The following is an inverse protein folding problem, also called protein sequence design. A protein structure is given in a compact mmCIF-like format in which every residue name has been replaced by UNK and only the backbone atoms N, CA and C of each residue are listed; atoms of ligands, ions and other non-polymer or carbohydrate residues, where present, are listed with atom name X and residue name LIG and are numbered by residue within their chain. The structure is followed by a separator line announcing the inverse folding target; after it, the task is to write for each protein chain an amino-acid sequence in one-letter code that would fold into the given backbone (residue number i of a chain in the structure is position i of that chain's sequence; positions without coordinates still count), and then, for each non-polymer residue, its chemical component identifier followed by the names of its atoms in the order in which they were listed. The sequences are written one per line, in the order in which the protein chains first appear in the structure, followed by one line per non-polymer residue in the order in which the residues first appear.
data_IF_068148375639
#
_entry.id   IF_068148375639
#
_cell.length_a   1.000
_cell.length_b   1.000
_cell.length_c   1.000
_cell.angle_alpha   90.00
_cell.angle_beta   90.00
_cell.angle_gamma   90.00
#
_symmetry.space_group_name_H-M   'P 1'
#
loop_
_entity.id
_entity.type
_entity.pdbx_description
1 polymer ?
#
# COMPACT_ATOMS: atom_id res chain seq x y z
N UNK A 1 4.89 24.11 3.55
CA UNK A 1 3.68 23.77 2.91
C UNK A 1 2.58 24.27 4.03
N UNK A 2 1.63 25.27 3.36
CA UNK A 2 0.99 26.23 4.47
C UNK A 2 -0.35 25.71 3.72
N UNK A 3 -1.20 24.80 4.82
CA UNK A 3 -2.51 23.84 3.97
C UNK A 3 -3.26 25.49 4.70
N UNK A 4 -4.09 26.08 3.79
CA UNK A 4 -5.32 27.23 4.54
C UNK A 4 -6.58 26.17 4.98
N UNK A 5 -6.90 26.23 5.89
CA UNK A 5 -8.27 25.66 6.10
C UNK A 5 -9.24 26.14 5.61
N UNK A 6 -10.50 25.27 4.34
CA UNK A 6 -11.49 26.12 4.21
C UNK A 6 -12.28 25.21 4.31
N UNK A 7 -13.72 26.21 5.03
CA UNK A 7 -14.87 25.81 5.63
C UNK A 7 -15.74 25.43 4.75
N UNK A 8 -16.31 24.20 5.26
CA UNK A 8 -17.50 23.40 4.51
C UNK A 8 -18.70 24.72 4.31
N UNK A 9 -18.63 25.37 4.85
CA UNK A 9 -19.90 26.02 5.18
C UNK A 9 -20.60 26.62 4.29
N UNK A 10 -19.30 27.35 3.48
CA UNK A 10 -19.68 27.95 2.08
C UNK A 10 -20.63 27.20 1.00
N UNK A 11 -20.58 25.95 0.84
CA UNK A 11 -20.72 24.93 0.06
C UNK A 11 -21.59 24.07 -0.10
N UNK A 12 -22.07 24.04 1.25
CA UNK A 12 -23.50 23.15 1.70
C UNK A 12 -24.30 22.91 1.11
N UNK A 13 -24.41 24.06 0.25
CA UNK A 13 -25.61 24.48 -0.42
C UNK A 13 -25.58 24.22 -1.95
N UNK A 14 -24.32 23.41 -3.01
CA UNK A 14 -24.19 23.10 -3.77
C UNK A 14 -23.41 21.27 -3.44
N UNK A 15 -22.66 21.66 -2.53
CA UNK A 15 -22.18 19.69 -1.84
C UNK A 15 -22.49 19.78 -0.50
N UNK A 16 -23.03 18.98 -0.29
CA UNK A 16 -23.63 18.68 1.35
C UNK A 16 -22.06 17.68 1.45
N UNK A 17 -21.36 17.16 1.31
CA UNK A 17 -20.09 16.43 0.78
C UNK A 17 -18.99 16.73 0.37
N UNK A 18 -17.81 16.06 1.18
CA UNK A 18 -16.25 16.30 0.21
C UNK A 18 -15.86 15.13 0.23
N UNK A 19 -15.72 14.79 -1.09
CA UNK A 19 -15.52 13.46 -1.46
C UNK A 19 -13.58 13.64 -1.65
N UNK A 20 -12.75 12.61 -1.46
CA UNK A 20 -11.15 11.92 -1.77
C UNK A 20 -10.94 10.89 -2.17
N UNK A 21 -10.66 10.56 -3.17
CA UNK A 21 -10.12 9.10 -3.58
C UNK A 21 -9.01 9.18 -4.34
N UNK A 22 -8.21 8.01 -3.88
CA UNK A 22 -7.03 7.28 -4.43
C UNK A 22 -7.20 6.71 -6.08
N UNK A 23 -6.10 7.34 -6.60
CA UNK A 23 -6.49 7.01 -8.29
C UNK A 23 -4.96 6.23 -8.61
N UNK A 24 -4.25 5.38 -9.29
CA UNK A 24 -3.60 5.17 -10.03
C UNK A 24 -3.36 6.47 -11.60
N UNK A 25 -2.57 7.22 -11.42
CA UNK A 25 -2.15 8.74 -12.01
C UNK A 25 -2.23 7.62 -13.47
N UNK A 26 -1.62 6.55 -13.75
CA UNK A 26 -1.74 5.96 -15.19
C UNK A 26 -2.86 5.45 -15.75
N UNK A 27 -3.38 4.90 -15.40
CA UNK A 27 -4.95 4.33 -15.35
C UNK A 27 -6.28 4.97 -15.01
N UNK A 28 -5.75 6.44 -14.51
CA UNK A 28 -7.45 7.18 -14.12
C UNK A 28 -7.78 8.51 -15.39
N UNK A 29 -8.79 8.39 -15.75
CA UNK A 29 -8.96 10.13 -16.50
C UNK A 29 -10.32 10.63 -15.64
N UNK A 30 -10.04 12.07 -15.16
CA UNK A 30 -11.03 12.34 -14.39
C UNK A 30 -12.27 13.24 -15.56
N UNK A 31 -13.03 12.56 -14.75
CA UNK A 31 -14.92 13.27 -15.59
C UNK A 31 -15.43 14.05 -14.52
N UNK A 32 -15.99 15.11 -15.07
CA UNK A 32 -16.46 15.97 -14.29
C UNK A 32 -17.77 15.17 -13.00
N UNK A 33 -18.50 14.02 -13.94
CA UNK A 33 -19.34 13.12 -13.05
C UNK A 33 -18.85 12.72 -11.95
N UNK A 34 -16.99 12.19 -11.34
CA UNK A 34 -16.50 11.93 -10.64
C UNK A 34 -16.69 12.68 -8.98
N UNK A 35 -16.91 13.91 -9.46
CA UNK A 35 -17.98 15.15 -8.74
C UNK A 35 -18.74 14.64 -7.48
N UNK A 36 -19.42 13.71 -8.13
CA UNK A 36 -21.03 13.60 -7.45
C UNK A 36 -20.55 12.09 -6.86
N UNK A 37 -19.24 11.31 -6.85
CA UNK A 37 -18.99 10.22 -6.43
C UNK A 37 -19.79 8.90 -6.63
N UNK A 38 -19.45 7.67 -7.42
CA UNK A 38 -20.29 6.74 -7.37
C UNK A 38 -19.39 5.30 -6.12
N UNK A 39 -20.56 5.62 -5.40
CA UNK A 39 -19.96 4.85 -4.09
C UNK A 39 -19.59 3.32 -4.52
N UNK A 40 -20.16 2.80 -5.88
CA UNK A 40 -20.28 1.33 -6.03
C UNK A 40 -18.77 1.08 -7.31
N UNK A 41 -18.05 2.56 -7.53
CA UNK A 41 -17.07 2.77 -8.40
C UNK A 41 -15.87 2.18 -7.73
N UNK A 42 -15.03 1.43 -7.98
CA UNK A 42 -13.90 0.79 -7.28
C UNK A 42 -12.27 1.25 -8.26
N UNK A 43 -11.57 1.80 -7.57
CA UNK A 43 -10.32 2.04 -8.37
C UNK A 43 -9.14 1.27 -8.26
N UNK A 44 -8.12 0.54 -8.69
CA UNK A 44 -7.40 -0.25 -8.19
C UNK A 44 -6.14 0.87 -8.05
N UNK A 45 -5.43 0.71 -6.69
CA UNK A 45 -4.47 1.23 -6.43
C UNK A 45 -3.60 0.88 -5.78
N UNK A 46 -1.94 1.54 -6.01
CA UNK A 46 -1.20 0.36 -5.53
C UNK A 46 -0.30 1.55 -4.39
N UNK A 47 -0.44 0.86 -3.46
CA UNK A 47 0.26 1.68 -1.99
C UNK A 47 2.09 0.95 -1.89
N UNK A 48 2.93 2.28 -2.37
CA UNK A 48 4.36 1.55 -1.87
C UNK A 48 4.19 2.47 -0.66
N UNK A 49 5.41 1.40 0.25
CA UNK A 49 5.41 1.82 1.19
C UNK A 49 6.57 1.28 2.22
N UNK A 50 7.29 1.86 3.00
CA UNK A 50 8.33 1.49 3.60
C UNK A 50 8.15 1.72 5.32
N UNK A 51 8.67 1.04 6.24
CA UNK A 51 9.41 1.68 7.51
C UNK A 51 10.65 2.29 7.61
N UNK A 52 10.33 3.66 7.61
CA UNK A 52 11.43 4.99 7.51
C UNK A 52 12.06 5.15 9.16
N UNK A 53 12.44 4.20 9.87
CA UNK A 53 13.46 4.64 10.87
C UNK A 53 14.87 4.21 10.81
N UNK A 54 15.40 4.67 9.13
CA UNK A 54 16.73 4.55 8.53
C UNK A 54 17.13 3.41 8.74
N UNK A 55 16.81 2.34 9.37
CA UNK A 55 17.33 1.22 9.61
C UNK A 55 17.12 0.03 8.18
N UNK A 56 18.25 -0.50 8.25
CA UNK A 56 18.29 -1.60 7.08
C UNK A 56 17.78 -2.95 7.76
N UNK A 57 17.48 -4.33 6.89
CA UNK A 57 16.50 -5.11 7.75
C UNK A 57 17.50 -5.78 8.84
N UNK A 58 18.66 -5.75 8.41
CA UNK A 58 19.69 -6.51 9.62
C UNK A 58 20.11 -5.72 10.38
N UNK A 59 19.79 -4.38 10.83
CA UNK A 59 19.57 -3.54 11.84
C UNK A 59 18.37 -3.77 12.56
N UNK A 60 17.70 -3.42 11.57
CA UNK A 60 16.05 -3.62 12.34
C UNK A 60 15.51 -4.95 13.09
N UNK A 61 15.35 -5.95 12.48
CA UNK A 61 15.77 -7.32 13.47
C UNK A 61 16.03 -7.24 14.51
N UNK A 62 17.03 -6.32 15.14
CA UNK A 62 18.20 -6.45 16.25
C UNK A 62 17.22 -5.16 17.32
N UNK A 63 16.05 -4.52 16.84
CA UNK A 63 15.64 -3.52 17.71
C UNK A 63 14.32 -4.00 18.28
N UNK A 64 13.69 -3.59 19.26
CA UNK A 64 12.44 -3.56 19.90
C UNK A 64 11.02 -3.61 19.25
N UNK A 65 11.81 -2.11 17.99
CA UNK A 65 10.72 -1.74 17.37
C UNK A 65 10.25 -2.80 16.03
N UNK A 66 10.89 -3.80 15.73
CA UNK A 66 10.62 -4.57 14.17
C UNK A 66 9.73 -5.49 14.01
N UNK A 67 8.96 -4.36 12.74
CA UNK A 67 7.76 -4.59 12.57
C UNK A 67 7.25 -5.84 11.86
N UNK A 68 8.19 -6.72 11.32
CA UNK A 68 7.81 -7.99 11.03
C UNK A 68 7.41 -9.01 11.79
N UNK A 69 6.42 -9.06 12.13
CA UNK A 69 5.53 -9.92 13.74
C UNK A 69 5.55 -11.23 12.84
N UNK A 70 5.15 -11.03 11.73
CA UNK A 70 4.53 -12.56 11.68
C UNK A 70 5.55 -13.94 11.34
N UNK A 71 5.55 -14.93 12.27
CA UNK A 71 6.82 -16.23 11.96
C UNK A 71 6.62 -16.54 10.17
N UNK A 72 6.07 -16.23 9.09
CA UNK A 72 6.37 -16.36 8.06
C UNK A 72 6.34 -15.17 7.41
N UNK A 73 7.22 -14.18 7.90
CA UNK A 73 7.59 -13.24 7.36
C UNK A 73 9.01 -12.97 6.74
N UNK A 74 9.28 -12.70 6.04
CA UNK A 74 10.28 -11.92 5.76
C UNK A 74 10.83 -10.15 5.04
N UNK A 75 12.14 -9.79 5.86
CA UNK A 75 12.40 -8.30 5.43
C UNK A 75 13.18 -8.21 4.47
N UNK A 76 12.96 -7.05 3.48
CA UNK A 76 13.56 -6.52 2.93
C UNK A 76 13.96 -4.95 2.75
N UNK A 77 15.00 -4.74 2.16
CA UNK A 77 15.61 -3.05 2.31
C UNK A 77 14.55 -2.95 1.18
N UNK A 78 14.06 -1.41 1.27
CA UNK A 78 13.08 -0.81 0.57
C UNK A 78 14.11 -0.17 -0.57
N UNK A 79 13.37 -0.17 -1.82
CA UNK A 79 13.73 0.05 -3.35
C UNK A 79 13.63 1.32 -3.32
N UNK A 80 12.80 2.28 -2.65
CA UNK A 80 12.83 3.79 -2.84
C UNK A 80 13.20 4.37 -1.42
N UNK A 81 14.76 4.53 -1.05
CA UNK A 81 15.22 4.79 -0.01
C UNK A 81 15.29 4.54 0.69
N UNK A 82 16.27 4.48 2.39
CA UNK A 82 16.23 4.15 3.56
C UNK A 82 15.32 3.61 3.85
N UNK A 83 15.12 2.39 4.90
CA UNK A 83 13.82 1.69 5.39
C UNK A 83 13.65 0.57 5.09
N UNK A 84 12.91 -0.36 5.24
CA UNK A 84 12.82 -1.67 5.13
C UNK A 84 10.95 -1.90 5.05
N UNK A 85 11.24 -3.21 4.23
CA UNK A 85 9.35 -3.52 4.10
C UNK A 85 9.24 -5.07 4.58
N UNK A 86 8.54 -5.44 4.92
CA UNK A 86 7.93 -6.77 5.40
C UNK A 86 7.44 -7.70 4.04
N UNK A 87 7.34 -8.85 3.67
CA UNK A 87 6.42 -9.46 3.03
C UNK A 87 6.28 -11.22 3.62
N UNK A 88 5.15 -11.85 3.06
CA UNK A 88 5.51 -13.03 3.48
C UNK A 88 5.96 -13.76 2.56
N UNK A 89 6.83 -14.98 3.18
CA UNK A 89 7.97 -15.80 2.78
C UNK A 89 7.22 -16.58 1.57
N UNK A 90 7.80 -16.99 1.28
CA UNK A 90 7.33 -18.04 0.24
C UNK A 90 6.77 -18.79 0.26
N UNK A 91 4.83 -19.10 -0.37
CA UNK A 91 4.12 -20.05 -0.07
C UNK A 91 3.46 -19.54 0.75
N UNK A 92 3.52 -18.06 1.58
CA UNK A 92 2.78 -17.27 2.39
C UNK A 92 1.91 -16.41 1.90
N UNK A 93 0.30 -15.84 2.17
CA UNK A 93 0.00 -14.64 2.02
C UNK A 93 -0.78 -14.36 3.27
N UNK A 94 -1.26 -12.58 3.22
CA UNK A 94 -1.59 -12.01 4.18
C UNK A 94 -0.88 -11.36 5.04
N UNK A 95 -0.79 -10.56 6.04
CA UNK A 95 -0.14 -9.34 6.19
C UNK A 95 0.73 -9.75 6.86
N UNK A 96 2.16 -9.19 6.95
CA UNK A 96 3.63 -9.58 7.36
C UNK A 96 3.23 -8.87 8.59
N UNK A 97 2.91 -7.78 9.26
CA UNK A 97 2.72 -6.80 10.23
C UNK A 97 1.86 -7.24 11.05
N UNK A 98 1.39 -7.92 10.98
CA UNK A 98 0.22 -8.90 12.40
C UNK A 98 1.20 -10.16 12.42
N UNK A 99 0.51 -10.62 13.94
CA UNK A 99 1.23 -11.43 14.72
C UNK A 99 0.60 -12.70 13.85
N UNK A 100 1.03 -13.75 13.11
CA UNK A 100 0.39 -14.92 12.70
C UNK A 100 -0.39 -14.56 11.11
N UNK A 101 0.01 -13.03 10.78
CA UNK A 101 -0.78 -12.75 9.44
C UNK A 101 -0.44 -13.53 8.18
N UNK A 102 0.85 -13.85 8.28
CA UNK A 102 0.80 -14.80 6.98
C UNK A 102 0.44 -16.52 7.09
N UNK A 103 -0.72 -16.78 6.84
CA UNK A 103 -0.99 -17.42 6.01
C UNK A 103 -0.94 -18.73 5.21
N UNK A 104 -0.20 -19.99 5.09
CA UNK A 104 0.39 -20.55 4.19
C UNK A 104 -1.23 -21.17 2.95
N UNK A 105 -0.61 -20.54 2.14
CA UNK A 105 -1.32 -21.30 1.00
C UNK A 105 -1.83 -22.98 1.15
N UNK A 106 -3.26 -23.22 1.34
CA UNK A 106 -3.03 -25.02 1.18
C UNK A 106 -3.13 -25.39 -0.35
N UNK A 107 -1.85 -25.50 -0.65
CA UNK A 107 -1.52 -26.16 -1.93
C UNK A 107 -1.98 -27.43 -1.98
N UNK A 108 -2.91 -27.41 -2.82
CA UNK A 108 -3.43 -29.42 -2.60
C UNK A 108 -2.21 -29.81 -3.39
N UNK A 109 -1.49 -30.98 -2.71
CA UNK A 109 -0.44 -31.52 -3.59
C UNK A 109 -1.17 -32.92 -4.50
N UNK A 110 -1.38 -31.88 -5.50
CA UNK A 110 -2.06 -32.94 -6.86
C UNK A 110 -1.32 -32.41 -8.18
N UNK A 111 -0.14 -32.38 -8.80
CA UNK A 111 0.51 -32.18 -9.93
C UNK A 111 1.45 -30.62 -9.50
N UNK A 112 2.74 -31.16 -10.48
CA UNK A 112 3.83 -30.39 -10.41
C UNK A 112 2.70 -29.38 -11.28
N UNK A 113 2.77 -27.89 -11.20
CA UNK A 113 2.71 -26.82 -11.91
C UNK A 113 3.89 -26.07 -11.37
N UNK A 114 4.76 -25.87 -12.02
CA UNK A 114 5.92 -25.09 -11.77
C UNK A 114 5.62 -23.71 -11.99
N UNK A 115 4.82 -22.86 -11.44
CA UNK A 115 4.13 -21.67 -11.61
C UNK A 115 5.44 -20.84 -11.12
N UNK A 116 6.28 -20.24 -11.36
CA UNK A 116 6.93 -18.80 -10.77
C UNK A 116 6.27 -18.14 -10.39
N UNK A 117 5.79 -17.89 -9.32
CA UNK A 117 4.74 -16.73 -8.97
C UNK A 117 6.28 -15.49 -8.50
N UNK A 118 6.42 -15.31 -9.73
CA UNK A 118 7.44 -13.91 -9.40
C UNK A 118 6.39 -13.34 -8.89
N UNK A 119 6.80 -12.57 -7.51
CA UNK A 119 5.87 -11.84 -6.95
C UNK A 119 6.57 -10.30 -7.56
N UNK A 120 6.02 -9.94 -8.23
CA UNK A 120 6.31 -8.30 -9.25
C UNK A 120 6.17 -7.20 -8.12
N UNK A 121 7.28 -7.23 -7.19
CA UNK A 121 7.64 -5.86 -6.60
C UNK A 121 7.85 -5.13 -7.23
N UNK A 122 7.11 -4.43 -8.02
CA UNK A 122 7.64 -2.88 -8.69
C UNK A 122 7.38 -1.59 -7.98
N UNK A 123 8.46 -1.14 -7.67
CA UNK A 123 8.31 0.41 -7.22
C UNK A 123 7.85 0.97 -8.42
N UNK A 124 7.38 2.11 -8.01
CA UNK A 124 6.10 2.98 -8.63
C UNK A 124 5.87 4.27 -7.89
N UNK A 125 7.01 5.06 -8.22
CA UNK A 125 6.81 6.59 -7.86
C UNK A 125 5.44 7.27 -7.97
N UNK A 126 4.91 7.14 -6.38
CA UNK A 126 4.69 8.55 -5.97
C UNK A 126 4.58 9.51 -5.38
N UNK A 127 4.72 10.41 -6.49
CA UNK A 127 4.84 12.06 -6.37
C UNK A 127 3.73 11.97 -6.23
N UNK A 128 3.48 12.54 -5.08
CA UNK A 128 2.07 13.59 -4.61
C UNK A 128 2.65 14.86 -4.94
N UNK A 129 2.57 15.12 -6.19
CA UNK A 129 2.55 17.18 -6.71
C UNK A 129 1.51 17.35 -6.33
N UNK A 130 0.76 17.96 -5.19
CA UNK A 130 -0.02 18.99 -5.24
C UNK A 130 0.19 19.83 -5.54
N UNK A 131 0.02 20.25 -7.33
CA UNK A 131 -0.03 21.88 -7.75
C UNK A 131 -1.43 21.75 -7.73
N UNK A 132 -2.23 22.85 -6.57
CA UNK A 132 -3.28 23.76 -7.12
C UNK A 132 -2.76 25.36 -7.21
#
# INVERSE_FOLDING_TARGET
MNFREYSHKARYGYSPCDFAFLVDKENYTFHTADLRMDPNRTMPVWLDWAIRDNLTCDEAKKTEGYACVSSNSECHDSLNGPGYVCNCSMGYEGNPYIVDGCTGKCVRVGGMVNTLSAHKTRALYVSVYDRF
#
